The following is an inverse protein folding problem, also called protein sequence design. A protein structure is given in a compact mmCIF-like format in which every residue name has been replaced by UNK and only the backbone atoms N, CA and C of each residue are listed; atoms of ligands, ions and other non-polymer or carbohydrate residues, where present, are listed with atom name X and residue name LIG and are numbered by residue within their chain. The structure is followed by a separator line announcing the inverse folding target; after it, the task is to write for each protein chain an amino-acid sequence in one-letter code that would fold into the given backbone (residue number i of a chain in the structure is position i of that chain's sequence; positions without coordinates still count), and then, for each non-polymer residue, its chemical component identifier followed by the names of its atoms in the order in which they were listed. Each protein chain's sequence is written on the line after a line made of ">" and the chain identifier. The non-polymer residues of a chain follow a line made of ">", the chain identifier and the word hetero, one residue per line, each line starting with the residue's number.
data_IF_188287442073
#
_entry.id   IF_188287442073
#
_cell.length_a   1.000
_cell.length_b   1.000
_cell.length_c   1.000
_cell.angle_alpha   90.00
_cell.angle_beta   90.00
_cell.angle_gamma   90.00
#
_symmetry.space_group_name_H-M   'P 1'
#
loop_
_entity.id
_entity.type
_entity.pdbx_description
1 polymer ?
#
# COMPACT_ATOMS: atom_id res chain seq x y z
N UNK A 1 -36.24 -15.25 -0.07
CA UNK A 1 -35.52 -16.63 -0.12
C UNK A 1 -34.11 -16.17 0.46
N UNK A 2 -33.59 -15.72 1.80
CA UNK A 2 -32.86 -15.45 2.23
C UNK A 2 -31.59 -16.95 2.62
N UNK A 3 -31.18 -16.62 1.57
CA UNK A 3 -29.63 -18.08 1.09
C UNK A 3 -28.91 -17.48 2.66
N UNK A 4 -28.97 -18.53 3.33
CA UNK A 4 -27.98 -18.40 4.87
C UNK A 4 -26.65 -18.66 4.25
N UNK A 5 -25.78 -17.80 3.79
CA UNK A 5 -24.44 -17.99 3.65
C UNK A 5 -23.54 -17.93 4.44
N UNK A 6 -23.43 -17.87 5.73
CA UNK A 6 -22.53 -18.25 6.51
C UNK A 6 -22.12 -19.78 6.84
N UNK A 7 -21.02 -20.41 7.01
CA UNK A 7 -20.41 -21.87 6.87
C UNK A 7 -20.70 -22.13 5.50
N UNK A 8 -20.32 -21.54 4.19
CA UNK A 8 -20.28 -22.15 3.71
C UNK A 8 -19.27 -22.16 2.64
N UNK A 9 -18.43 -22.38 1.65
CA UNK A 9 -17.27 -22.42 1.07
C UNK A 9 -17.74 -21.70 -0.36
N UNK A 10 -18.09 -20.22 -0.14
CA UNK A 10 -17.98 -19.24 -1.16
C UNK A 10 -16.60 -18.42 -1.67
N UNK A 11 -16.63 -18.29 -3.20
CA UNK A 11 -15.98 -17.84 -3.84
C UNK A 11 -15.60 -16.26 -2.94
N UNK A 12 -14.54 -15.83 -3.05
CA UNK A 12 -14.05 -14.60 -2.53
C UNK A 12 -14.23 -13.20 -3.64
N UNK A 13 -15.48 -12.37 -3.02
CA UNK A 13 -15.73 -11.39 -3.73
C UNK A 13 -14.78 -10.51 -4.20
N UNK A 14 -12.87 -10.73 -4.16
CA UNK A 14 -12.32 -10.12 -4.30
C UNK A 14 -10.93 -10.80 -5.27
N UNK A 15 -11.78 -11.83 -5.32
CA UNK A 15 -11.13 -13.06 -5.87
C UNK A 15 -10.64 -12.97 -7.14
N UNK A 16 -11.64 -12.54 -8.23
CA UNK A 16 -11.48 -12.19 -9.80
C UNK A 16 -10.33 -11.20 -9.82
N UNK A 17 -10.69 -9.60 -9.40
CA UNK A 17 -10.05 -8.68 -9.47
C UNK A 17 -8.03 -8.75 -9.13
N UNK A 18 -7.76 -10.02 -8.00
CA UNK A 18 -6.82 -10.39 -7.33
C UNK A 18 -6.27 -10.89 -8.91
N UNK A 19 -6.70 -12.00 -8.77
CA UNK A 19 -6.24 -12.95 -10.20
C UNK A 19 -6.05 -12.45 -11.46
N UNK A 20 -7.00 -11.33 -11.60
CA UNK A 20 -6.53 -11.01 -13.31
C UNK A 20 -5.42 -9.86 -13.15
N UNK A 21 -5.08 -9.59 -12.17
CA UNK A 21 -4.29 -8.18 -12.35
C UNK A 21 -5.68 -6.54 -12.23
N UNK A 22 -6.59 -7.05 -12.13
CA UNK A 22 -7.45 -5.93 -12.01
C UNK A 22 -7.57 -4.98 -10.85
N UNK A 23 -7.16 -5.75 -9.63
CA UNK A 23 -7.30 -5.07 -8.63
C UNK A 23 -6.43 -3.89 -8.32
N UNK A 24 -6.65 -2.51 -7.65
CA UNK A 24 -5.19 -1.60 -7.66
C UNK A 24 -4.56 -1.73 -6.29
N UNK A 25 -4.23 -1.10 -6.00
CA UNK A 25 -3.44 -1.36 -4.99
C UNK A 25 -2.72 0.38 -4.89
N UNK A 26 -2.06 1.14 -3.73
CA UNK A 26 -1.82 2.11 -3.68
C UNK A 26 -0.42 2.87 -4.29
N UNK A 27 0.06 1.52 -4.94
CA UNK A 27 1.40 1.66 -5.60
C UNK A 27 0.53 1.67 -7.10
N UNK A 28 -0.48 1.25 -7.93
CA UNK A 28 -0.77 1.46 -9.38
C UNK A 28 -1.45 2.53 -9.54
N UNK A 29 -1.64 3.45 -8.20
CA UNK A 29 -2.65 4.89 -8.65
C UNK A 29 -1.42 6.07 -9.17
N UNK A 30 -1.84 6.45 -10.06
CA UNK A 30 -1.67 7.72 -10.57
C UNK A 30 -2.57 8.78 -11.07
N UNK A 31 -1.95 9.92 -10.33
CA UNK A 31 -2.72 10.94 -10.22
C UNK A 31 -2.40 12.35 -11.02
N UNK A 32 -2.89 13.44 -11.33
CA UNK A 32 -2.29 14.59 -12.19
C UNK A 32 -1.67 15.30 -11.02
N UNK A 33 -0.45 15.30 -11.60
CA UNK A 33 0.87 16.34 -11.01
C UNK A 33 1.35 15.48 -9.76
N UNK A 34 1.65 14.07 -9.56
CA UNK A 34 1.75 13.22 -8.72
C UNK A 34 3.37 13.70 -8.14
N UNK A 35 3.96 13.67 -6.87
CA UNK A 35 5.01 14.32 -6.84
C UNK A 35 5.14 12.51 -6.18
N UNK A 36 6.99 12.38 -6.18
CA UNK A 36 7.22 11.35 -5.36
C UNK A 36 8.05 11.32 -3.71
N UNK A 37 8.23 10.64 -3.20
CA UNK A 37 8.82 10.49 -1.41
C UNK A 37 9.70 9.87 -1.77
N UNK A 38 11.01 9.91 -1.17
CA UNK A 38 11.84 8.72 -0.71
C UNK A 38 12.36 9.32 0.70
N UNK A 39 12.69 8.16 1.62
CA UNK A 39 12.96 8.59 3.11
C UNK A 39 14.31 8.56 3.37
N UNK A 40 14.84 9.36 3.45
CA UNK A 40 16.52 9.10 4.22
C UNK A 40 16.63 8.70 5.41
N UNK A 41 17.09 7.66 5.50
CA UNK A 41 17.05 6.74 6.89
C UNK A 41 18.42 7.08 7.44
N UNK A 42 17.97 6.45 9.17
CA UNK A 42 19.63 7.01 9.83
C UNK A 42 20.56 5.61 9.37
N UNK A 43 21.58 5.79 9.31
CA UNK A 43 23.08 4.58 9.08
C UNK A 43 23.39 3.91 10.42
N UNK A 44 23.08 4.56 11.59
CA UNK A 44 23.12 3.97 12.59
C UNK A 44 21.95 3.48 13.75
N UNK A 45 22.16 2.10 13.97
CA UNK A 45 21.27 1.79 14.54
C UNK A 45 20.45 2.37 16.40
N UNK A 46 21.61 2.89 16.81
CA UNK A 46 21.38 4.41 17.99
C UNK A 46 22.65 5.14 17.68
N UNK A 47 21.49 6.44 17.73
CA UNK A 47 22.09 7.69 17.99
C UNK A 47 21.44 9.03 18.11
N UNK A 48 21.99 9.93 18.81
CA UNK A 48 21.68 10.84 18.89
C UNK A 48 21.51 11.92 17.16
N UNK A 49 20.51 12.81 16.72
CA UNK A 49 19.96 13.73 15.79
C UNK A 49 20.80 14.78 16.70
N UNK A 50 21.63 15.19 15.72
CA UNK A 50 21.93 16.59 16.26
C UNK A 50 22.10 18.10 15.60
N UNK A 51 22.23 17.43 14.37
CA UNK A 51 21.53 18.30 13.09
C UNK A 51 21.02 17.69 11.80
N UNK A 52 19.99 18.45 10.75
CA UNK A 52 19.78 17.53 10.07
C UNK A 52 20.01 19.10 8.87
N UNK A 53 20.81 18.56 7.42
CA UNK A 53 21.08 20.11 7.00
C UNK A 53 20.08 19.46 5.25
N UNK A 54 19.02 20.59 4.91
CA UNK A 54 18.83 20.42 3.86
C UNK A 54 18.66 21.44 3.03
N UNK A 55 19.86 22.08 2.87
CA UNK A 55 20.42 22.93 2.58
C UNK A 55 20.68 22.33 0.80
N UNK A 56 20.17 21.62 0.22
CA UNK A 56 20.72 21.53 -1.26
C UNK A 56 18.92 20.56 -2.28
#
# INVERSE_FOLDING_TARGET
>A
MSEQVVGKSVPRVDGVAKVTGAAQFCIDLVLPRMLHAKLKRSPHPHARIVRIDTSR
#
